data_IF_368833787046
#
_entry.id   IF_368833787046
#
_cell.length_a   1.000
_cell.length_b   1.000
_cell.length_c   1.000
_cell.angle_alpha   90.00
_cell.angle_beta   90.00
_cell.angle_gamma   90.00
#
_symmetry.space_group_name_H-M   'P 1'
#
loop_
_entity.id
_entity.type
_entity.pdbx_description
1 polymer ?
#
# COMPACT_ATOMS: atom_id res chain seq x y z
N UNK A 1 89.27 -15.86 15.01
CA UNK A 1 88.28 -15.20 15.95
C UNK A 1 86.95 -15.40 14.24
N UNK A 2 86.28 -15.95 14.08
CA UNK A 2 85.39 -16.30 13.16
C UNK A 2 84.12 -15.63 13.47
N UNK A 3 83.45 -14.77 12.55
CA UNK A 3 82.23 -14.78 12.93
C UNK A 3 81.05 -14.90 11.56
N UNK A 4 80.17 -16.09 12.03
CA UNK A 4 79.32 -16.17 10.93
C UNK A 4 78.18 -15.53 11.28
N UNK A 5 77.63 -15.03 9.68
CA UNK A 5 76.97 -14.26 9.70
C UNK A 5 75.57 -15.07 9.26
N UNK A 6 74.55 -15.24 9.93
CA UNK A 6 72.87 -16.22 9.56
C UNK A 6 72.18 -15.33 9.36
N UNK A 7 71.77 -15.40 7.76
CA UNK A 7 70.98 -14.58 7.19
C UNK A 7 69.44 -15.62 7.16
N UNK A 8 68.55 -14.79 7.69
CA UNK A 8 67.11 -14.72 7.92
C UNK A 8 66.32 -14.41 7.14
N UNK A 9 65.73 -15.30 6.45
CA UNK A 9 65.24 -15.04 5.22
C UNK A 9 63.39 -14.92 5.48
N UNK A 10 63.09 -13.71 5.77
CA UNK A 10 61.57 -13.17 6.09
C UNK A 10 60.84 -13.99 4.66
N UNK A 11 59.56 -14.92 4.77
CA UNK A 11 58.61 -15.71 3.68
C UNK A 11 57.31 -14.35 4.08
N UNK A 12 57.02 -13.63 3.32
CA UNK A 12 56.05 -12.96 3.51
C UNK A 12 55.17 -13.82 2.56
N UNK A 13 54.22 -14.39 3.89
CA UNK A 13 52.79 -15.16 3.22
C UNK A 13 51.75 -13.45 2.88
N UNK A 14 51.72 -13.72 1.10
CA UNK A 14 51.02 -12.37 0.45
C UNK A 14 49.42 -13.91 1.05
N UNK A 15 48.36 -13.55 2.04
CA UNK A 15 47.20 -14.21 2.10
C UNK A 15 46.17 -13.59 0.67
N UNK A 16 46.01 -13.96 -0.45
CA UNK A 16 44.86 -13.72 -1.40
C UNK A 16 43.52 -14.04 -0.41
N UNK A 17 43.35 -12.58 0.08
CA UNK A 17 42.03 -12.83 0.51
C UNK A 17 40.80 -12.70 -1.06
N UNK A 18 40.29 -13.98 -1.38
CA UNK A 18 39.34 -13.93 -2.30
C UNK A 18 38.34 -13.63 -1.64
N UNK A 19 38.00 -12.44 -1.89
CA UNK A 19 36.29 -12.42 -1.79
C UNK A 19 35.62 -13.08 -2.92
N UNK A 20 35.10 -13.84 -2.47
CA UNK A 20 34.19 -14.84 -2.98
C UNK A 20 32.66 -13.40 -3.43
N UNK A 21 32.36 -13.09 -4.63
CA UNK A 21 31.95 -12.36 -5.46
C UNK A 21 30.49 -13.78 -5.22
N UNK A 22 29.49 -13.59 -4.48
CA UNK A 22 28.25 -13.75 -4.08
C UNK A 22 27.89 -13.55 -5.51
N UNK A 23 27.50 -14.14 -6.33
CA UNK A 23 26.44 -13.09 -7.53
C UNK A 23 25.48 -12.71 -6.89
N UNK A 24 24.70 -12.06 -7.02
CA UNK A 24 23.34 -11.27 -6.88
C UNK A 24 22.39 -13.04 -7.10
N UNK A 25 21.05 -12.95 -5.92
CA UNK A 25 20.42 -14.02 -6.33
C UNK A 25 19.73 -13.81 -8.09
N UNK A 26 19.39 -15.17 -8.79
CA UNK A 26 19.41 -14.53 -10.32
C UNK A 26 17.88 -14.94 -9.92
N UNK A 27 17.32 -13.22 -10.04
CA UNK A 27 15.72 -12.87 -9.86
C UNK A 27 14.93 -13.75 -11.18
N UNK A 28 14.31 -14.76 -10.51
CA UNK A 28 13.48 -15.69 -11.52
C UNK A 28 12.18 -14.51 -11.94
N UNK A 29 12.42 -13.59 -13.04
CA UNK A 29 11.57 -13.35 -13.74
C UNK A 29 10.52 -13.83 -14.50
N UNK A 30 10.06 -14.86 -14.00
CA UNK A 30 9.31 -16.35 -14.29
C UNK A 30 7.77 -15.28 -14.53
N UNK A 31 6.89 -16.03 -15.60
CA UNK A 31 5.95 -15.50 -15.97
C UNK A 31 5.24 -16.57 -15.14
N UNK A 32 3.85 -16.29 -14.66
CA UNK A 32 2.64 -16.87 -13.97
C UNK A 32 2.00 -17.34 -14.78
N UNK A 33 0.87 -18.01 -14.62
CA UNK A 33 -0.20 -18.47 -15.56
C UNK A 33 -1.74 -18.31 -14.71
N UNK A 34 -1.79 -16.90 -14.39
CA UNK A 34 -2.72 -16.45 -13.54
C UNK A 34 -2.79 -15.54 -12.67
N UNK A 35 -3.97 -14.85 -12.65
CA UNK A 35 -3.37 -13.86 -11.11
C UNK A 35 -4.45 -13.87 -10.14
N UNK A 36 -3.40 -14.92 -9.11
CA UNK A 36 -3.84 -15.44 -7.99
C UNK A 36 -3.73 -15.11 -6.82
N UNK A 37 -4.60 -14.24 -5.92
CA UNK A 37 -4.32 -13.17 -5.07
C UNK A 37 -3.80 -13.66 -3.89
N UNK A 38 -2.94 -13.61 -2.86
CA UNK A 38 -2.62 -14.57 -1.27
C UNK A 38 -3.81 -13.70 -0.78
N UNK A 39 -4.46 -15.43 -0.07
CA UNK A 39 -4.80 -14.79 1.64
C UNK A 39 -4.67 -15.37 2.67
N UNK A 40 -4.38 -14.42 3.61
CA UNK A 40 -4.17 -15.03 4.69
C UNK A 40 -5.12 -14.39 6.17
N UNK A 41 -4.17 -14.75 7.11
CA UNK A 41 -4.82 -14.79 8.50
C UNK A 41 -3.43 -14.85 9.31
N UNK A 42 -3.52 -13.98 10.61
CA UNK A 42 -2.34 -14.03 11.78
C UNK A 42 -2.92 -14.58 12.81
N UNK A 43 -4.12 -15.43 12.28
CA UNK A 43 -5.03 -16.81 13.55
C UNK A 43 -5.15 -15.42 15.06
N UNK A 44 -5.55 -14.19 14.92
CA UNK A 44 -5.84 -13.59 15.75
C UNK A 44 -7.25 -13.50 16.46
N UNK A 45 -7.88 -14.85 16.29
CA UNK A 45 -9.35 -15.13 16.60
C UNK A 45 -10.11 -14.67 17.59
N UNK A 46 -11.23 -13.98 17.62
CA UNK A 46 -12.09 -13.48 19.10
C UNK A 46 -13.17 -13.96 18.87
N UNK A 47 -14.39 -13.87 19.14
CA UNK A 47 -16.01 -14.53 19.74
C UNK A 47 -15.98 -13.69 18.09
N UNK A 48 -16.09 -12.69 17.48
CA UNK A 48 -16.65 -12.25 16.33
C UNK A 48 -15.25 -12.19 15.21
N UNK A 49 -14.52 -13.42 15.33
CA UNK A 49 -13.51 -13.73 13.68
C UNK A 49 -12.63 -12.85 13.98
N UNK A 50 -11.37 -13.20 12.95
CA UNK A 50 -10.43 -12.85 13.21
C UNK A 50 -10.30 -11.48 12.86
N UNK A 51 -8.80 -11.28 14.06
CA UNK A 51 -8.77 -9.52 13.78
C UNK A 51 -8.10 -8.78 12.79
N UNK A 52 -7.55 -9.63 11.96
CA UNK A 52 -6.39 -9.54 10.56
C UNK A 52 -7.18 -10.23 9.45
N UNK A 53 -8.42 -10.92 9.62
CA UNK A 53 -8.88 -11.46 8.13
C UNK A 53 -9.11 -10.80 7.11
N UNK A 54 -9.16 -11.29 5.80
CA UNK A 54 -8.63 -10.74 4.68
C UNK A 54 -7.61 -10.05 4.25
N UNK A 55 -6.42 -10.21 4.93
CA UNK A 55 -5.28 -9.92 4.28
C UNK A 55 -5.05 -10.15 3.26
N UNK A 56 -5.04 -9.92 2.05
CA UNK A 56 -5.35 -9.83 0.71
C UNK A 56 -4.08 -9.63 0.02
N UNK A 57 -4.33 -9.62 -1.39
CA UNK A 57 -3.10 -9.60 -2.62
C UNK A 57 -2.71 -7.51 -2.70
N UNK A 58 -3.84 -7.08 -2.38
CA UNK A 58 -3.78 -5.48 -2.23
C UNK A 58 -3.60 -4.88 -0.68
N UNK A 59 -3.87 -5.74 0.09
CA UNK A 59 -3.07 -5.33 1.58
C UNK A 59 -1.50 -4.54 1.61
N UNK A 60 -1.64 -3.80 2.06
CA UNK A 60 -1.92 -2.99 3.69
C UNK A 60 -2.28 -1.61 2.89
N UNK A 61 -3.11 -0.48 3.42
CA UNK A 61 -3.37 0.31 3.58
C UNK A 61 -1.11 1.41 3.19
N UNK A 62 -0.59 0.56 4.21
CA UNK A 62 1.06 1.53 3.73
C UNK A 62 1.23 0.94 2.73
N UNK A 63 1.45 0.23 1.90
CA UNK A 63 2.27 -0.08 0.58
C UNK A 63 1.56 0.74 -0.54
N UNK A 64 2.13 1.62 -1.04
CA UNK A 64 1.59 2.65 -1.72
C UNK A 64 2.65 3.26 -2.60
N UNK A 65 3.04 3.86 -4.11
CA UNK A 65 2.26 3.20 -4.83
C UNK A 65 1.69 1.60 -5.32
N UNK A 66 0.54 1.19 -5.39
CA UNK A 66 0.56 -0.48 -5.90
C UNK A 66 0.15 -0.34 -7.36
N UNK A 67 -0.06 0.84 -7.53
CA UNK A 67 -0.36 0.57 -9.00
C UNK A 67 -0.31 1.98 -9.67
N UNK A 68 0.24 2.25 -11.16
CA UNK A 68 0.53 4.02 -11.73
C UNK A 68 -0.14 3.75 -13.23
N UNK A 69 -0.48 4.71 -13.94
CA UNK A 69 -0.78 4.99 -15.10
C UNK A 69 0.74 5.38 -16.03
N UNK A 70 0.86 4.97 -16.96
CA UNK A 70 2.30 5.69 -17.74
C UNK A 70 1.28 6.12 -18.93
N UNK A 71 1.22 6.94 -19.15
CA UNK A 71 1.06 7.75 -20.17
C UNK A 71 1.80 7.14 -21.93
N UNK A 72 2.48 7.39 -21.61
CA UNK A 72 4.06 7.27 -22.53
C UNK A 72 3.99 5.40 -23.03
N UNK A 73 3.48 4.74 -21.80
CA UNK A 73 3.17 3.10 -22.37
C UNK A 73 1.46 2.83 -22.63
N UNK A 74 0.94 3.83 -22.15
CA UNK A 74 -0.56 3.82 -22.44
C UNK A 74 -0.98 2.05 -21.67
N UNK A 75 -0.38 2.05 -20.52
CA UNK A 75 -1.08 1.18 -19.47
C UNK A 75 -0.93 1.59 -17.45
N UNK A 76 -1.61 1.05 -17.37
CA UNK A 76 -1.64 0.85 -15.80
C UNK A 76 -0.93 -0.57 -15.50
N UNK A 77 0.50 -0.23 -14.67
CA UNK A 77 1.30 -0.90 -14.04
C UNK A 77 0.85 -0.96 -12.64
N UNK A 78 0.68 -2.52 -12.49
CA UNK A 78 0.10 -2.99 -10.82
C UNK A 78 0.89 -3.97 -9.93
N UNK A 79 1.03 -3.50 -9.12
CA UNK A 79 1.95 -4.99 -8.20
C UNK A 79 0.54 -5.58 -7.10
N UNK A 80 1.44 -6.61 -6.74
CA UNK A 80 0.09 -7.45 -5.91
C UNK A 80 0.66 -8.40 -4.95
N UNK A 81 0.18 -8.53 -4.02
CA UNK A 81 0.81 -10.24 -3.35
C UNK A 81 0.14 -11.33 -3.96
N UNK A 82 0.84 -12.79 -5.01
CA UNK A 82 -0.01 -13.23 -5.23
C UNK A 82 0.46 -14.69 -4.61
N UNK A 83 -0.44 -16.05 -5.08
CA UNK A 83 0.13 -17.35 -4.54
C UNK A 83 0.13 -17.76 -5.59
N UNK A 84 1.51 -19.13 -5.14
CA UNK A 84 1.55 -20.24 -5.52
C UNK A 84 0.27 -21.04 -5.98
N UNK A 85 -0.64 -21.90 -6.46
CA UNK A 85 -1.65 -22.70 -6.71
C UNK A 85 -1.37 -23.67 -5.94
N UNK A 86 -2.95 -23.68 -4.78
CA UNK A 86 -2.91 -24.89 -3.89
C UNK A 86 -1.91 -24.27 -2.88
N UNK A 87 -1.34 -23.49 -2.72
CA UNK A 87 -0.38 -23.12 -1.73
C UNK A 87 -0.86 -21.28 -1.47
N UNK A 88 0.14 -21.61 -0.17
CA UNK A 88 -0.54 -19.96 0.43
C UNK A 88 0.72 -19.00 0.62
N UNK A 89 1.98 -19.12 -0.44
CA UNK A 89 3.40 -18.84 -0.81
C UNK A 89 2.69 -17.74 -1.31
N UNK A 90 3.36 -16.47 -0.47
CA UNK A 90 3.60 -15.08 -1.34
C UNK A 90 4.81 -14.81 -1.99
N UNK A 91 4.40 -14.69 -3.53
CA UNK A 91 4.52 -13.97 -4.48
C UNK A 91 4.47 -12.81 -4.81
N UNK A 92 5.75 -12.27 -4.90
CA UNK A 92 5.54 -10.61 -5.19
C UNK A 92 5.70 -10.44 -6.46
N UNK A 93 4.44 -10.05 -7.47
CA UNK A 93 4.12 -9.70 -8.46
C UNK A 93 4.04 -8.65 -9.05
N UNK A 94 3.96 -8.51 -10.72
CA UNK A 94 3.56 -6.92 -10.99
C UNK A 94 2.96 -7.52 -12.34
N UNK A 95 2.03 -6.82 -12.83
CA UNK A 95 1.91 -6.76 -14.20
C UNK A 95 1.29 -5.25 -14.63
N UNK A 96 0.33 -5.36 -15.72
CA UNK A 96 0.25 -4.40 -16.64
C UNK A 96 -1.75 -4.28 -17.09
N UNK A 97 -2.67 -3.56 -17.37
CA UNK A 97 -3.51 -3.42 -18.12
C UNK A 97 -3.56 -2.25 -19.27
N UNK A 98 -3.72 -2.79 -20.20
CA UNK A 98 -3.17 -2.29 -21.35
C UNK A 98 -4.31 -1.22 -22.08
N UNK A 99 -4.46 -0.30 -22.09
CA UNK A 99 -5.69 0.60 -22.55
C UNK A 99 -5.85 0.34 -23.86
N UNK A 100 -4.93 0.01 -24.78
CA UNK A 100 -5.19 0.03 -26.39
C UNK A 100 -6.00 -1.36 -26.53
N UNK A 101 -5.47 -2.27 -25.90
CA UNK A 101 -6.46 -3.87 -26.01
C UNK A 101 -7.12 -3.80 -25.09
N UNK A 102 -7.25 -3.80 -24.55
CA UNK A 102 -8.19 -4.29 -22.90
C UNK A 102 -7.84 -5.32 -22.21
N UNK A 103 -6.72 -5.56 -22.55
CA UNK A 103 -6.44 -6.83 -21.87
C UNK A 103 -5.28 -6.75 -20.81
N UNK A 104 -4.64 -7.79 -20.48
CA UNK A 104 -3.07 -8.31 -19.23
C UNK A 104 -2.87 -9.07 -19.84
N UNK A 105 -1.51 -9.09 -19.52
CA UNK A 105 -0.47 -10.44 -20.62
C UNK A 105 -0.71 -11.62 -18.84
N UNK A 106 0.50 -12.56 -19.42
CA UNK A 106 0.91 -13.32 -17.60
C UNK A 106 1.64 -12.51 -16.86
N UNK A 107 0.94 -12.12 -15.71
CA UNK A 107 1.83 -11.45 -14.28
C UNK A 107 3.32 -12.04 -14.24
N UNK A 108 4.36 -11.38 -13.92
CA UNK A 108 5.55 -11.80 -13.72
C UNK A 108 5.47 -11.48 -12.22
N UNK A 109 6.51 -12.91 -12.00
CA UNK A 109 7.11 -12.91 -10.34
C UNK A 109 8.50 -11.96 -10.24
N UNK A 110 8.63 -11.08 -9.29
CA UNK A 110 9.12 -10.38 -9.46
C UNK A 110 10.39 -10.80 -8.00
N UNK A 111 9.52 -11.11 -6.90
CA UNK A 111 10.24 -12.00 -6.24
C UNK A 111 9.48 -13.15 -5.60
N UNK A 112 9.75 -14.38 -5.10
CA UNK A 112 9.51 -15.57 -4.76
C UNK A 112 9.67 -15.41 -2.93
N UNK A 113 9.13 -15.20 -2.13
CA UNK A 113 9.15 -15.18 -0.44
C UNK A 113 9.56 -16.47 0.34
N UNK A 114 9.73 -17.53 -0.72
CA UNK A 114 10.50 -18.29 0.15
C UNK A 114 9.41 -19.61 0.91
N UNK A 115 8.15 -19.07 0.43
CA UNK A 115 7.24 -20.06 1.67
C UNK A 115 6.99 -19.14 2.77
N UNK A 116 6.82 -17.82 2.92
CA UNK A 116 6.30 -16.80 3.68
C UNK A 116 4.90 -16.87 2.83
N UNK A 117 3.53 -16.60 4.48
CA UNK A 117 2.33 -16.75 3.73
C UNK A 117 1.93 -15.48 4.52
N UNK A 118 2.62 -14.02 4.48
CA UNK A 118 2.42 -13.04 5.19
C UNK A 118 2.35 -11.85 4.39
N UNK A 119 1.08 -10.90 3.58
CA UNK A 119 1.01 -10.00 3.18
C UNK A 119 1.55 -8.79 3.61
N UNK A 120 1.93 -8.35 4.58
CA UNK A 120 2.63 -7.36 5.13
C UNK A 120 3.93 -7.01 4.07
N UNK A 121 4.49 -8.41 3.87
CA UNK A 121 5.51 -8.59 2.76
C UNK A 121 5.24 -8.15 1.55
N UNK A 122 4.18 -7.93 0.95
CA UNK A 122 3.56 -7.05 -0.41
C UNK A 122 4.55 -5.93 -0.93
N UNK A 123 4.50 -5.90 -2.17
CA UNK A 123 4.97 -5.06 -3.16
C UNK A 123 4.46 -3.51 -3.14
N UNK A 124 5.14 -2.66 -3.62
CA UNK A 124 4.57 -1.65 -3.78
C UNK A 124 5.87 -0.74 -4.98
N UNK A 125 4.84 -0.14 -5.90
CA UNK A 125 5.56 0.57 -7.13
C UNK A 125 6.40 1.70 -7.31
N UNK A 126 7.12 2.31 -8.04
CA UNK A 126 7.58 3.56 -8.92
C UNK A 126 7.84 3.01 -10.21
N UNK A 127 7.40 4.33 -11.20
CA UNK A 127 8.23 4.54 -12.31
C UNK A 127 9.26 6.02 -12.91
N UNK A 128 10.82 5.76 -13.29
CA UNK A 128 11.26 6.57 -13.25
C UNK A 128 10.94 7.24 -14.42
N UNK A 129 11.42 8.39 -14.88
CA UNK A 129 10.96 9.51 -16.05
C UNK A 129 11.34 8.74 -17.41
N UNK A 130 12.36 7.37 -17.31
CA UNK A 130 13.15 6.67 -18.33
C UNK A 130 12.16 5.86 -18.38
N UNK A 131 10.71 5.46 -18.08
CA UNK A 131 10.08 4.49 -18.02
C UNK A 131 10.53 2.99 -16.85
N UNK A 132 11.90 2.98 -16.74
CA UNK A 132 12.01 1.73 -15.71
C UNK A 132 11.06 1.57 -14.63
N UNK A 133 9.80 0.64 -14.21
CA UNK A 133 9.62 0.25 -13.30
C UNK A 133 10.66 -0.82 -12.31
N UNK A 134 9.97 0.32 -10.93
CA UNK A 134 10.52 0.00 -9.83
C UNK A 134 9.77 -0.68 -8.60
N UNK A 135 10.23 -1.88 -8.90
CA UNK A 135 9.14 -2.90 -7.30
C UNK A 135 10.13 -2.88 -5.87
N UNK A 136 9.38 -2.27 -4.72
CA UNK A 136 9.55 -2.29 -3.77
C UNK A 136 9.50 -3.43 -2.95
N UNK A 137 9.38 -4.29 -3.26
CA UNK A 137 9.21 -5.81 -1.86
C UNK A 137 9.11 -5.36 -0.64
N UNK A 138 8.91 -5.38 0.39
CA UNK A 138 8.60 -5.26 1.78
C UNK A 138 9.06 -6.65 2.48
N UNK A 139 10.13 -6.15 3.45
CA UNK A 139 10.41 -7.30 4.83
C UNK A 139 9.61 -7.14 5.53
N UNK A 140 10.11 -7.81 6.76
CA UNK A 140 9.88 -7.99 8.40
C UNK A 140 10.55 -7.43 9.27
N UNK A 141 10.87 -6.37 9.75
CA UNK A 141 11.84 -6.02 10.71
C UNK A 141 13.06 -6.72 10.25
N UNK A 142 13.84 -7.07 11.08
CA UNK A 142 14.76 -7.87 11.04
C UNK A 142 14.46 -8.87 10.61
N UNK A 143 13.73 -9.59 10.59
CA UNK A 143 13.59 -10.92 10.47
C UNK A 143 13.63 -11.29 8.81
N UNK A 144 13.01 -10.67 8.01
CA UNK A 144 12.47 -10.29 6.91
C UNK A 144 13.29 -9.76 6.11
N UNK A 145 14.59 -9.12 5.01
CA UNK A 145 15.24 -8.22 4.39
C UNK A 145 13.61 -8.01 3.48
N UNK A 146 14.02 -6.70 2.70
CA UNK A 146 13.12 -5.81 1.60
C UNK A 146 14.38 -5.81 0.68
N UNK A 147 13.54 -5.71 -0.32
CA UNK A 147 14.27 -5.76 -1.82
C UNK A 147 14.01 -4.93 -2.22
N UNK A 148 14.70 -3.74 -3.15
CA UNK A 148 14.10 -2.63 -4.43
C UNK A 148 14.40 -4.02 -5.68
N UNK A 149 13.91 -4.18 -6.64
CA UNK A 149 13.78 -4.35 -8.23
C UNK A 149 13.97 -3.25 -8.94
N UNK A 150 14.44 -3.38 -10.02
CA UNK A 150 14.18 -2.42 -11.69
C UNK A 150 14.31 -3.21 -12.52
N UNK A 151 13.19 -2.99 -13.17
CA UNK A 151 13.25 -3.14 -14.37
C UNK A 151 14.09 -3.55 -15.74
N UNK A 152 14.62 -4.71 -16.24
CA UNK A 152 15.81 -4.13 -17.16
C UNK A 152 15.67 -3.28 -18.60
N UNK A 153 14.46 -3.18 -18.54
CA UNK A 153 13.81 -2.69 -19.98
C UNK A 153 12.78 -1.55 -19.70
N UNK A 154 12.45 -0.05 -20.28
CA UNK A 154 11.66 0.32 -19.83
C UNK A 154 10.04 -0.04 -20.85
N UNK A 155 9.16 0.13 -19.47
CA UNK A 155 7.86 -0.13 -19.27
C UNK A 155 7.60 -1.53 -19.86
N UNK A 156 8.28 -2.50 -19.47
CA UNK A 156 8.65 -4.01 -19.31
C UNK A 156 8.86 -4.78 -17.86
N UNK A 157 7.31 -6.06 -18.12
CA UNK A 157 7.44 -6.52 -16.58
C UNK A 157 8.14 -7.93 -17.07
N UNK A 158 9.03 -7.91 -17.91
CA UNK A 158 10.06 -9.66 -18.25
C UNK A 158 10.92 -9.75 -17.98
N UNK A 159 11.88 -9.01 -17.46
CA UNK A 159 12.94 -9.12 -16.29
C UNK A 159 13.04 -7.89 -15.39
N UNK A 160 13.85 -8.25 -13.94
CA UNK A 160 14.27 -7.11 -13.06
C UNK A 160 15.53 -8.12 -12.63
N UNK A 161 16.37 -6.87 -11.90
CA UNK A 161 17.15 -6.72 -11.68
C UNK A 161 17.31 -6.75 -10.22
N UNK A 162 17.97 -6.93 -9.21
CA UNK A 162 18.10 -6.74 -7.76
C UNK A 162 19.08 -5.41 -7.83
N UNK A 163 18.61 -4.65 -6.91
CA UNK A 163 19.31 -3.40 -7.14
C UNK A 163 19.88 -3.29 -5.35
N UNK A 164 19.01 -3.65 -4.61
CA UNK A 164 19.16 -3.41 -3.23
C UNK A 164 18.18 -4.06 -2.23
N UNK A 165 19.00 -4.59 -0.87
CA UNK A 165 18.37 -5.32 0.24
C UNK A 165 18.86 -4.69 1.36
N UNK A 166 17.56 -4.76 2.56
CA UNK A 166 17.77 -4.04 3.28
C UNK A 166 16.55 -4.42 4.66
N UNK A 167 16.77 -3.44 5.38
CA UNK A 167 15.52 -3.34 6.38
C UNK A 167 14.96 -2.49 6.24
N UNK A 168 13.97 -2.78 5.86
CA UNK A 168 12.33 -1.39 5.70
C UNK A 168 11.38 -2.78 5.53
N UNK A 169 10.13 -2.07 5.93
CA UNK A 169 9.02 -2.33 6.13
C UNK A 169 7.72 -1.51 5.50
N UNK A 170 6.85 -1.93 4.77
CA UNK A 170 5.94 -0.95 3.98
C UNK A 170 6.62 0.06 3.21
N UNK A 171 6.65 0.01 1.98
CA UNK A 171 7.86 0.81 1.50
C UNK A 171 6.47 1.52 0.61
N UNK A 172 7.21 3.10 0.39
CA UNK A 172 6.42 4.10 -0.38
C UNK A 172 7.45 4.77 -1.11
N UNK A 173 7.77 4.43 -1.78
CA UNK A 173 8.48 5.61 -2.91
C UNK A 173 7.87 6.35 -3.69
N UNK A 174 8.75 7.50 -3.57
CA UNK A 174 8.08 8.52 -4.66
C UNK A 174 9.18 9.10 -5.37
N UNK A 175 9.04 9.04 -6.56
CA UNK A 175 10.15 9.35 -7.85
C UNK A 175 9.55 11.17 -7.54
N UNK A 176 10.65 11.96 -7.46
CA UNK A 176 10.41 13.42 -7.69
C UNK A 176 10.93 13.87 -8.89
N UNK A 177 10.49 14.66 -10.19
CA UNK A 177 11.14 14.56 -10.86
C UNK A 177 11.88 15.73 -11.09
N UNK A 178 12.75 15.43 -11.38
CA UNK A 178 14.42 16.16 -11.51
C UNK A 178 15.51 16.17 -10.50
N UNK A 179 14.57 15.44 -9.17
CA UNK A 179 15.76 15.23 -7.73
C UNK A 179 15.96 13.55 -7.15
N UNK A 180 14.79 12.93 -7.95
CA UNK A 180 15.23 11.43 -7.90
C UNK A 180 14.05 11.05 -6.48
N UNK A 181 14.57 10.05 -6.16
CA UNK A 181 13.41 9.28 -5.31
C UNK A 181 13.46 9.88 -3.77
N UNK A 182 12.23 10.40 -3.13
CA UNK A 182 12.14 10.28 -1.80
C UNK A 182 11.29 9.23 -1.09
N UNK A 183 12.13 8.18 -0.48
CA UNK A 183 11.98 6.72 -0.19
C UNK A 183 10.68 6.58 1.40
N UNK A 184 10.09 6.97 1.72
CA UNK A 184 9.65 6.93 2.82
C UNK A 184 8.94 4.82 3.66
N UNK A 185 9.60 4.61 4.78
CA UNK A 185 9.47 3.52 5.02
C UNK A 185 9.02 3.15 6.77
N UNK A 186 9.17 2.21 7.25
CA UNK A 186 9.01 1.48 8.64
C UNK A 186 10.57 1.06 9.04
N UNK A 187 10.87 1.36 10.34
CA UNK A 187 12.25 0.36 10.62
C UNK A 187 11.46 -0.15 12.02
N UNK A 188 12.34 -1.22 12.49
CA UNK A 188 11.56 -1.69 13.76
C UNK A 188 12.86 -1.50 14.51
N UNK A 189 12.81 0.02 15.22
CA UNK A 189 14.44 0.12 16.24
C UNK A 189 13.64 -0.09 17.77
N UNK A 190 13.23 1.12 18.02
CA UNK A 190 12.41 1.17 19.43
C UNK A 190 11.15 0.96 19.10
N UNK A 191 10.40 0.97 18.14
CA UNK A 191 9.07 0.14 17.98
C UNK A 191 8.77 0.51 16.35
N UNK A 192 7.74 0.65 15.72
CA UNK A 192 7.31 0.56 14.22
C UNK A 192 7.48 1.92 13.48
N UNK A 193 9.18 2.09 14.07
CA UNK A 193 9.32 3.98 13.80
C UNK A 193 9.59 4.53 12.05
N UNK A 194 8.99 5.85 11.68
CA UNK A 194 9.14 6.47 10.31
C UNK A 194 10.43 6.78 9.76
N UNK A 195 10.87 6.18 8.83
CA UNK A 195 12.04 6.91 8.29
C UNK A 195 11.69 7.01 6.83
N UNK A 196 13.23 8.33 6.38
CA UNK A 196 13.09 8.06 5.07
C UNK A 196 14.78 8.19 4.44
N UNK A 197 14.83 7.98 2.79
CA UNK A 197 16.14 7.96 2.25
C UNK A 197 15.85 8.79 1.38
N UNK A 198 16.46 9.16 0.31
CA UNK A 198 16.84 9.83 -0.83
C UNK A 198 17.85 9.26 -1.25
N UNK A 199 17.67 9.31 -3.00
CA UNK A 199 18.30 8.49 -3.96
C UNK A 199 18.33 9.09 -5.27
N UNK A 200 19.36 9.66 -6.05
CA UNK A 200 19.09 10.38 -7.11
C UNK A 200 19.13 9.91 -8.34
N UNK A 201 19.19 8.19 -8.23
CA UNK A 201 18.97 7.10 -9.81
C UNK A 201 18.65 6.29 -9.03
N UNK A 202 17.78 5.74 -7.69
CA UNK A 202 17.75 4.58 -7.30
C UNK A 202 18.79 3.22 -6.91
N UNK A 203 19.60 3.54 -7.19
CA UNK A 203 21.07 2.89 -6.38
C UNK A 203 21.88 3.55 -5.71
N UNK A 204 22.11 4.73 -5.60
CA UNK A 204 23.04 5.71 -4.16
C UNK A 204 21.77 5.94 -3.07
N UNK A 205 22.17 5.45 -2.36
CA UNK A 205 20.94 5.92 -1.08
C UNK A 205 21.53 6.68 -0.13
N UNK A 206 20.90 8.11 0.26
CA UNK A 206 21.22 8.30 1.54
C UNK A 206 21.32 7.33 3.26
N UNK A 207 21.80 7.84 4.21
CA UNK A 207 21.64 6.74 5.22
C UNK A 207 20.25 7.29 5.43
N UNK A 208 19.85 6.12 6.13
CA UNK A 208 17.90 6.38 6.76
C UNK A 208 18.45 7.26 7.76
N UNK A 209 16.86 8.73 7.83
CA UNK A 209 16.40 9.51 8.75
C UNK A 209 15.53 9.36 9.14
N UNK A 210 15.49 9.03 10.79
CA UNK A 210 14.13 9.13 11.53
C UNK A 210 13.48 10.03 11.53
N UNK A 211 11.75 10.25 11.21
CA UNK A 211 11.23 11.55 11.37
C UNK A 211 9.91 10.97 12.36
N UNK A 212 9.45 10.04 12.66
CA UNK A 212 8.53 9.82 13.80
C UNK A 212 9.25 8.46 14.88
N UNK A 213 9.41 8.70 16.03
CA UNK A 213 9.76 7.62 16.79
C UNK A 213 9.08 7.60 18.02
N UNK A 214 7.16 7.84 18.15
CA UNK A 214 6.54 8.05 19.36
C UNK A 214 6.09 6.69 19.60
N UNK A 215 6.57 5.79 19.83
CA UNK A 215 6.78 4.21 20.67
C UNK A 215 5.78 3.44 19.02
N UNK A 216 5.51 4.02 17.70
CA UNK A 216 5.46 3.65 16.59
C UNK A 216 3.78 4.04 15.76
N UNK A 217 4.23 3.59 14.41
CA UNK A 217 2.91 4.28 13.64
C UNK A 217 2.80 3.34 12.51
N UNK A 218 1.59 3.60 11.48
CA UNK A 218 1.57 3.23 10.54
C UNK A 218 0.99 4.86 9.46
N UNK A 219 1.61 4.30 8.44
CA UNK A 219 1.70 5.58 7.56
C UNK A 219 0.77 5.75 6.35
N UNK A 220 0.55 6.21 5.61
CA UNK A 220 0.18 6.23 4.13
C UNK A 220 0.89 7.80 3.75
N UNK A 221 1.29 7.72 2.44
CA UNK A 221 1.88 8.93 1.59
C UNK A 221 1.29 9.16 0.05
N UNK A 222 0.82 10.21 -0.35
CA UNK A 222 1.02 10.75 -1.69
C UNK A 222 2.16 11.63 -2.18
N UNK A 223 1.89 11.79 -3.46
CA UNK A 223 2.80 12.83 -4.13
C UNK A 223 2.01 13.86 -4.88
N UNK A 224 2.25 14.78 -5.71
CA UNK A 224 1.70 15.93 -6.53
C UNK A 224 3.08 17.12 -6.59
N UNK A 225 3.59 17.01 -8.14
CA UNK A 225 4.66 17.54 -8.41
C UNK A 225 6.00 16.96 -7.70
N UNK A 226 6.54 18.56 -6.79
CA UNK A 226 7.87 18.28 -5.80
C UNK A 226 7.47 17.79 -4.65
N UNK A 227 5.67 17.90 -3.89
CA UNK A 227 5.38 18.33 -3.15
C UNK A 227 4.88 16.49 -2.57
N UNK A 228 6.01 16.16 -1.77
CA UNK A 228 5.61 14.37 -0.82
C UNK A 228 4.83 15.17 0.24
N UNK A 229 3.74 13.87 0.85
CA UNK A 229 3.08 14.16 2.11
C UNK A 229 2.66 13.01 2.41
N UNK A 230 2.73 12.78 3.59
CA UNK A 230 2.21 11.61 4.51
C UNK A 230 1.19 11.99 5.91
N UNK A 231 0.59 11.48 5.99
CA UNK A 231 -0.51 10.82 7.24
C UNK A 231 -0.22 9.31 7.91
N UNK A 232 -0.32 9.49 9.28
CA UNK A 232 0.08 8.89 10.04
C UNK A 232 -0.42 8.90 11.53
N UNK A 233 -0.78 7.44 11.80
CA UNK A 233 -1.02 7.49 13.43
C UNK A 233 -0.43 6.99 14.37
N UNK A 234 -0.38 6.93 15.91
CA UNK A 234 0.47 6.42 16.79
C UNK A 234 0.32 5.48 17.34
N UNK A 235 1.39 4.59 18.11
CA UNK A 235 1.17 3.38 18.72
C UNK A 235 1.12 3.42 20.04
N UNK A 236 1.04 4.11 20.96
CA UNK A 236 1.15 4.07 22.49
C UNK A 236 2.27 3.27 23.00
N UNK A 237 2.89 3.24 23.86
CA UNK A 237 3.87 1.52 24.16
C UNK A 237 4.49 1.01 23.24
N UNK A 238 4.02 1.38 22.09
CA UNK A 238 4.63 -0.09 20.95
C UNK A 238 3.44 -0.75 20.58
N UNK A 239 2.23 -0.50 20.90
CA UNK A 239 0.89 -1.61 20.78
C UNK A 239 0.25 -0.99 20.00
N UNK A 240 -0.08 -1.63 18.73
CA UNK A 240 -0.66 -1.45 17.42
C UNK A 240 -2.31 -1.89 18.13
N UNK A 241 -2.58 -2.53 18.48
CA UNK A 241 -3.86 -2.79 19.27
C UNK A 241 -4.55 -1.74 19.94
N UNK A 242 -3.80 -0.39 19.82
CA UNK A 242 -3.67 1.24 20.81
C UNK A 242 -3.48 2.27 19.87
N UNK A 243 -3.22 2.02 18.82
CA UNK A 243 -3.34 3.06 17.48
C UNK A 243 -4.22 4.17 17.42
N UNK A 244 -3.81 5.24 17.67
CA UNK A 244 -4.28 6.78 17.66
C UNK A 244 -3.97 7.70 17.13
N UNK A 245 -4.53 8.80 17.77
CA UNK A 245 -3.93 10.35 16.97
C UNK A 245 -3.89 10.35 15.37
N UNK A 246 -4.24 11.43 14.83
CA UNK A 246 -3.84 11.62 13.66
C UNK A 246 -2.65 12.29 13.11
N UNK A 247 -1.68 13.07 12.49
CA UNK A 247 -0.63 13.25 12.09
C UNK A 247 -0.43 13.49 10.64
N UNK A 248 0.23 14.55 9.86
CA UNK A 248 0.35 15.05 8.86
C UNK A 248 1.78 15.66 8.78
N UNK A 249 2.56 15.53 7.89
CA UNK A 249 3.53 16.23 7.48
C UNK A 249 3.40 15.89 5.94
N UNK A 250 4.41 17.44 5.02
CA UNK A 250 4.78 17.58 3.65
C UNK A 250 6.31 18.29 3.40
N UNK A 251 6.81 17.50 2.70
CA UNK A 251 8.27 18.23 2.05
C UNK A 251 8.31 18.64 0.87
N UNK A 252 8.71 19.74 -0.10
CA UNK A 252 9.17 19.41 -1.36
C UNK A 252 10.25 19.37 -2.16
N UNK A 253 11.56 19.51 -0.67
CA UNK A 253 13.13 19.73 -0.84
C UNK A 253 13.89 18.03 -0.54
N UNK A 254 12.61 17.19 -0.59
CA UNK A 254 13.24 15.52 -0.59
C UNK A 254 13.91 15.31 0.98
N UNK A 255 12.90 15.90 2.15
CA UNK A 255 12.97 16.11 3.69
C UNK A 255 14.03 16.80 4.19
N UNK A 256 14.41 17.65 3.52
CA UNK A 256 15.83 18.78 4.32
C UNK A 256 14.68 19.57 5.23
N UNK A 257 13.02 19.87 4.73
CA UNK A 257 12.32 20.58 5.63
C UNK A 257 11.09 19.78 5.54
N UNK A 258 10.30 19.45 7.03
CA UNK A 258 9.64 19.01 6.86
C UNK A 258 8.64 20.03 7.48
N UNK A 259 7.23 20.43 6.85
CA UNK A 259 5.71 21.31 7.52
C UNK A 259 4.90 20.68 8.06
N UNK A 260 3.89 21.24 8.35
CA UNK A 260 2.28 20.79 8.72
C UNK A 260 1.70 21.23 7.76
N UNK A 261 0.20 21.19 7.89
CA UNK A 261 -0.62 21.82 6.64
C UNK A 261 -0.82 22.75 7.02
N UNK A 262 -0.67 23.49 7.73
CA UNK A 262 -0.29 25.50 8.10
C UNK A 262 0.70 25.53 7.09
N UNK A 263 1.71 24.63 6.85
CA UNK A 263 3.21 24.98 6.09
C UNK A 263 3.95 25.49 7.04
N UNK A 264 4.03 24.98 8.18
CA UNK A 264 4.69 25.95 9.44
C UNK A 264 5.62 24.79 9.12
N UNK A 265 7.22 25.06 9.31
CA UNK A 265 8.18 24.02 9.76
C UNK A 265 8.21 23.21 11.00
N UNK A 266 8.02 22.26 10.82
CA UNK A 266 8.43 20.75 12.05
C UNK A 266 9.66 19.93 11.77
N UNK A 267 10.34 20.38 13.31
CA UNK A 267 11.26 19.66 13.48
C UNK A 267 10.84 17.97 13.50
N UNK A 268 11.81 17.58 12.89
CA UNK A 268 12.26 15.91 12.96
C UNK A 268 13.16 15.74 13.83
N UNK A 269 13.17 14.44 14.28
CA UNK A 269 12.13 12.96 14.37
C UNK A 269 10.90 13.69 15.53
N UNK A 270 9.95 13.66 15.21
CA UNK A 270 9.00 13.22 16.26
C UNK A 270 9.09 13.13 17.30
N UNK A 271 9.25 13.30 18.72
CA UNK A 271 9.31 12.66 19.83
C UNK A 271 8.36 12.97 20.87
N UNK A 272 7.57 13.70 20.40
CA UNK A 272 6.41 14.14 21.37
C UNK A 272 5.03 14.23 20.83
N UNK A 273 3.77 13.25 21.48
CA UNK A 273 2.55 13.49 19.92
C UNK A 273 2.20 14.90 20.29
N UNK A 274 2.36 15.59 21.65
CA UNK A 274 2.00 17.00 21.43
C UNK A 274 2.59 18.16 20.71
N UNK A 275 2.13 17.61 19.05
CA UNK A 275 3.57 18.31 18.42
C UNK A 275 2.69 19.25 17.25
N UNK A 276 3.33 20.04 16.49
CA UNK A 276 2.34 21.10 15.46
C UNK A 276 2.30 19.85 14.39
N UNK A 277 2.36 19.06 13.70
CA UNK A 277 2.29 17.90 12.87
C UNK A 277 0.66 17.21 13.33
N UNK A 278 0.58 17.33 14.88
CA UNK A 278 -1.35 16.79 15.28
C UNK A 278 -2.19 17.45 14.66
N UNK A 279 -2.82 16.53 13.75
CA UNK A 279 -4.08 16.87 13.58
C UNK A 279 -4.95 17.01 14.09
N UNK A 280 -5.62 15.74 14.97
CA UNK A 280 -6.64 15.27 15.83
C UNK A 280 -5.96 14.24 16.87
N UNK A 281 -6.16 15.01 18.31
CA UNK A 281 -6.02 14.10 19.61
C UNK A 281 -7.10 13.17 19.90
N UNK A 282 -7.10 12.05 19.50
CA UNK A 282 -8.10 10.93 19.18
C UNK A 282 -7.81 10.00 20.63
N UNK A 283 -6.44 10.06 21.00
CA UNK A 283 -6.05 9.43 22.35
C UNK A 283 -7.02 10.01 23.61
N UNK A 284 -7.33 11.71 23.63
CA UNK A 284 -8.26 12.44 24.30
C UNK A 284 -9.54 11.93 24.44
N UNK A 285 -9.83 11.65 22.85
CA UNK A 285 -11.24 10.90 22.39
C UNK A 285 -11.46 9.38 22.78
N UNK A 286 -10.70 8.69 23.34
CA UNK A 286 -10.68 7.58 23.57
C UNK A 286 -10.55 6.52 22.27
N UNK A 287 -10.42 6.96 21.10
CA UNK A 287 -10.64 6.49 19.45
C UNK A 287 -9.53 6.15 19.48
N UNK A 288 -9.64 4.70 18.04
CA UNK A 288 -8.95 4.03 17.54
C UNK A 288 -8.82 5.02 16.00
N UNK A 289 -7.67 4.90 15.00
CA UNK A 289 -7.23 5.39 13.94
C UNK A 289 -7.04 4.70 13.27
N UNK A 290 -7.14 4.21 11.70
CA UNK A 290 -6.85 3.15 10.91
C UNK A 290 -6.89 4.00 9.74
N UNK A 291 -5.52 4.47 9.29
CA UNK A 291 -5.38 5.32 7.92
C UNK A 291 -5.66 4.13 6.67
N UNK A 292 -6.30 5.17 6.02
CA UNK A 292 -6.73 4.28 4.42
C UNK A 292 -5.60 5.16 3.22
N UNK A 293 -6.05 6.36 3.10
CA UNK A 293 -5.36 6.81 2.00
C UNK A 293 -5.29 8.46 2.07
N UNK A 294 -5.05 9.10 1.31
CA UNK A 294 -4.28 10.49 1.30
C UNK A 294 -4.39 11.35 0.02
N UNK A 295 -4.51 12.58 -0.62
CA UNK A 295 -4.61 13.10 -1.24
C UNK A 295 -4.35 15.03 -0.81
N UNK A 296 -4.34 15.59 -2.01
CA UNK A 296 -4.24 17.28 -2.17
C UNK A 296 -5.65 17.48 -2.84
N UNK A 297 -6.50 18.00 -1.98
CA UNK A 297 -6.94 19.42 -2.98
C UNK A 297 -6.43 20.54 -3.77
N UNK A 298 -7.09 20.76 -4.93
CA UNK A 298 -6.97 21.96 -5.48
C UNK A 298 -5.77 23.11 -5.66
N UNK A 299 -6.32 23.57 -4.09
CA UNK A 299 -5.50 24.53 -3.82
C UNK A 299 -4.10 23.84 -2.99
N UNK A 300 -3.99 22.19 -2.83
CA UNK A 300 -2.73 21.79 -2.53
C UNK A 300 -3.34 21.50 -1.04
N UNK A 301 -4.49 21.41 -0.18
CA UNK A 301 -4.54 21.05 1.24
C UNK A 301 -4.76 20.03 1.35
N UNK A 302 -4.21 18.96 2.11
CA UNK A 302 -4.39 17.14 2.43
C UNK A 302 -6.14 17.24 2.74
N UNK A 303 -6.41 16.37 1.97
CA UNK A 303 -6.98 15.05 2.81
C UNK A 303 -6.83 14.11 2.67
N UNK A 304 -7.42 13.42 4.00
CA UNK A 304 -6.93 12.60 4.58
C UNK A 304 -8.43 11.46 4.77
N UNK A 305 -7.69 10.29 4.07
CA UNK A 305 -9.50 9.15 4.55
C UNK A 305 -8.92 7.98 5.22
N UNK A 306 -9.21 7.83 6.50
CA UNK A 306 -9.23 6.76 7.52
C UNK A 306 -10.45 6.55 8.34
N UNK A 307 -10.75 5.69 9.34
CA UNK A 307 -11.45 4.64 9.94
C UNK A 307 -11.19 4.84 11.19
N UNK A 308 -12.07 5.28 11.86
CA UNK A 308 -12.15 5.37 13.89
C UNK A 308 -13.06 4.42 13.96
N UNK A 309 -12.55 4.08 15.45
CA UNK A 309 -13.35 2.61 16.17
C UNK A 309 -13.26 2.84 17.49
N UNK A 310 -13.44 1.91 18.19
CA UNK A 310 -13.73 2.14 19.84
C UNK A 310 -12.78 1.13 20.54
N UNK A 311 -12.73 0.09 19.54
CA UNK A 311 -12.06 -1.05 20.07
C UNK A 311 -11.39 -1.69 18.99
N UNK A 312 -10.20 -2.43 18.87
CA UNK A 312 -9.34 -3.02 18.02
C UNK A 312 -9.77 -4.00 17.52
N UNK A 313 -10.20 -5.09 18.24
CA UNK A 313 -11.60 -6.31 17.61
C UNK A 313 -12.62 -6.19 16.95
N UNK A 314 -12.88 -7.00 16.58
CA UNK A 314 -14.14 -7.38 15.57
C UNK A 314 -14.78 -6.75 16.59
N UNK A 315 -16.37 -6.86 15.78
CA UNK A 315 -17.78 -7.24 16.18
C UNK A 315 -18.15 -5.93 17.09
N UNK A 316 -19.21 -6.03 17.64
CA UNK A 316 -19.86 -4.96 18.05
C UNK A 316 -19.34 -3.84 19.09
N UNK A 317 -18.14 -4.65 19.88
CA UNK A 317 -17.66 -3.78 20.58
C UNK A 317 -16.32 -2.31 20.36
N UNK A 318 -16.04 -2.55 19.43
CA UNK A 318 -15.60 -1.38 18.40
C UNK A 318 -16.39 -0.59 17.74
N UNK A 319 -17.67 -0.47 17.60
CA UNK A 319 -18.84 0.52 17.60
C UNK A 319 -18.55 1.76 17.82
N UNK A 320 -19.06 2.78 18.07
CA UNK A 320 -19.58 3.20 16.48
C UNK A 320 -17.61 2.97 15.46
N UNK A 321 -18.01 2.61 14.52
CA UNK A 321 -17.16 2.50 13.58
C UNK A 321 -17.15 3.19 12.69
N UNK A 322 -16.23 4.48 11.68
CA UNK A 322 -16.26 5.63 10.97
C UNK A 322 -15.53 5.86 9.87
N UNK A 323 -16.10 6.04 8.65
CA UNK A 323 -15.18 6.13 8.01
C UNK A 323 -15.37 7.49 7.61
N UNK A 324 -13.95 8.75 8.09
CA UNK A 324 -13.90 9.81 8.14
C UNK A 324 -12.93 10.34 7.36
N UNK A 325 -13.31 11.56 6.73
CA UNK A 325 -12.52 12.54 6.16
C UNK A 325 -12.27 13.85 6.81
N UNK A 326 -10.67 13.85 6.98
CA UNK A 326 -9.79 15.41 7.52
C UNK A 326 -9.78 15.80 6.58
N UNK A 327 -10.46 17.38 6.11
CA UNK A 327 -9.66 18.23 5.36
C UNK A 327 -9.52 19.47 5.68
N UNK A 328 -8.39 19.88 5.50
CA UNK A 328 -7.82 21.25 5.72
C UNK A 328 -7.61 22.00 4.88
N UNK A 329 -8.49 22.85 5.54
CA UNK A 329 -9.44 24.51 4.64
C UNK A 329 -8.44 25.06 4.31
N UNK A 330 -7.19 25.08 4.62
CA UNK A 330 -5.92 26.53 4.42
C UNK A 330 -6.26 27.24 5.89
N UNK A 331 -7.24 27.15 6.56
CA UNK A 331 -7.27 27.78 7.92
C UNK A 331 -7.68 26.83 9.26
N UNK A 332 -8.07 25.58 8.75
CA UNK A 332 -8.46 25.05 10.23
C UNK A 332 -9.04 23.57 9.04
N UNK A 333 -8.83 22.52 10.57
CA UNK A 333 -8.83 20.78 9.89
C UNK A 333 -10.65 20.52 9.85
N UNK A 334 -11.75 20.30 9.12
CA UNK A 334 -13.03 19.63 9.17
C UNK A 334 -12.48 18.52 9.16
N UNK A 335 -13.32 17.62 9.94
CA UNK A 335 -13.55 15.87 10.29
C UNK A 335 -15.06 15.77 9.59
N UNK A 336 -15.00 15.05 8.64
CA UNK A 336 -16.54 14.61 8.17
C UNK A 336 -16.67 13.08 8.25
N UNK A 337 -18.17 12.55 9.01
CA UNK A 337 -17.85 11.02 8.81
C UNK A 337 -18.82 10.91 7.35
N UNK A 338 -17.88 9.97 6.21
CA UNK A 338 -19.13 9.58 5.30
C UNK A 338 -19.76 8.53 5.56
N UNK A 339 -19.58 7.49 6.11
CA UNK A 339 -20.35 6.47 7.10
C UNK A 339 -20.06 5.63 7.59
N UNK A 340 -21.08 4.42 7.75
CA UNK A 340 -20.43 3.20 8.92
C UNK A 340 -19.54 2.64 8.50
N UNK A 341 -18.77 1.29 9.31
CA UNK A 341 -17.85 0.54 8.54
C UNK A 341 -18.22 -0.43 9.91
N UNK A 342 -18.29 -1.95 8.96
CA UNK A 342 -17.80 -2.76 10.24
C UNK A 342 -17.19 -3.41 10.62
N UNK A 343 -15.81 -3.31 9.93
CA UNK A 343 -14.67 -3.79 10.61
C UNK A 343 -13.33 -2.76 10.11
N UNK A 344 -12.64 -2.98 11.40
CA UNK A 344 -11.57 -1.65 11.50
C UNK A 344 -10.10 -1.78 10.45
N UNK A 345 -10.33 -2.91 9.08
CA UNK A 345 -9.45 -2.94 7.97
C UNK A 345 -10.47 -3.02 6.82
N UNK A 346 -11.60 -2.52 6.97
CA UNK A 346 -12.21 -2.04 5.91
C UNK A 346 -11.95 -1.01 4.98
N UNK A 347 -11.10 -0.85 4.27
CA UNK A 347 -9.89 -0.47 3.38
C UNK A 347 -10.59 0.59 2.23
N UNK A 348 -10.54 1.48 1.87
CA UNK A 348 -10.61 2.08 0.72
C UNK A 348 -9.71 3.35 0.29
N UNK A 349 -10.57 4.05 -0.92
CA UNK A 349 -9.20 4.60 -1.51
C UNK A 349 -9.66 5.92 -2.20
N UNK A 350 -9.43 7.19 -2.23
CA UNK A 350 -9.57 8.50 -2.01
C UNK A 350 -9.29 8.79 -3.65
N UNK A 351 -10.05 9.68 -4.01
CA UNK A 351 -9.88 10.18 -5.66
C UNK A 351 -10.61 11.53 -5.41
N UNK A 352 -9.58 12.43 -5.60
CA UNK A 352 -9.87 14.05 -5.87
C UNK A 352 -10.05 14.55 -7.15
N UNK A 353 -10.86 15.24 -7.64
CA UNK A 353 -11.08 16.40 -8.62
C UNK A 353 -11.75 17.37 -8.64
N UNK A 354 -11.51 18.38 -9.63
CA UNK A 354 -12.07 19.85 -8.91
C UNK A 354 -13.62 19.83 -9.35
N UNK A 355 -14.52 18.80 -9.76
CA UNK A 355 -15.94 18.47 -9.35
C UNK A 355 -16.70 18.22 -8.24
N UNK A 356 -15.54 17.03 -8.17
CA UNK A 356 -16.39 16.22 -6.82
C UNK A 356 -15.15 14.80 -6.53
N UNK A 357 -15.44 14.39 -5.35
CA UNK A 357 -14.33 13.91 -4.44
C UNK A 357 -15.05 12.53 -4.31
N UNK A 358 -14.52 11.23 -4.76
CA UNK A 358 -15.17 10.23 -5.05
C UNK A 358 -14.21 8.93 -3.66
N UNK A 359 -14.29 8.01 -3.15
CA UNK A 359 -14.40 7.37 -2.32
C UNK A 359 -14.71 6.19 -2.65
N UNK A 360 -14.01 4.98 -3.10
CA UNK A 360 -14.00 3.72 -3.50
C UNK A 360 -14.18 2.65 -2.48
N UNK A 361 -14.50 1.91 -1.90
CA UNK A 361 -14.47 1.20 -0.82
C UNK A 361 -15.51 0.13 -0.12
N UNK A 362 -15.11 -0.83 0.61
CA UNK A 362 -15.64 -2.09 1.08
C UNK A 362 -16.94 -1.57 2.19
N UNK A 363 -17.73 -0.63 2.00
CA UNK A 363 -19.11 -0.20 2.83
C UNK A 363 -20.30 -0.78 3.15
N UNK A 364 -20.12 -1.74 1.84
CA UNK A 364 -21.71 -2.50 1.45
C UNK A 364 -21.62 -3.70 2.87
N UNK A 365 -22.67 -4.50 3.02
CA UNK A 365 -22.73 -5.25 4.08
C UNK A 365 -22.21 -6.95 2.71
N UNK A 366 -21.49 -7.29 3.11
CA UNK A 366 -20.61 -8.76 2.73
C UNK A 366 -21.27 -10.32 2.99
N UNK A 367 -21.14 -10.99 2.45
CA UNK A 367 -21.56 -11.99 3.30
C UNK A 367 -20.86 -12.91 4.18
N UNK A 368 -19.53 -12.30 4.97
CA UNK A 368 -18.90 -12.28 6.00
C UNK A 368 -19.21 -11.51 6.81
N UNK A 369 -20.33 -10.73 7.17
CA UNK A 369 -20.61 -9.71 8.11
C UNK A 369 -19.76 -9.12 9.05
N UNK A 370 -19.09 -9.62 9.92
CA UNK A 370 -18.42 -9.13 11.30
C UNK A 370 -16.98 -9.56 10.30
N UNK A 371 -16.49 -9.75 9.48
CA UNK A 371 -15.34 -9.93 9.01
C UNK A 371 -14.55 -8.41 8.09
N UNK A 372 -13.48 -8.44 7.42
CA UNK A 372 -12.56 -7.34 7.17
C UNK A 372 -13.33 -7.59 5.99
N UNK A 373 -13.72 -6.36 5.00
CA UNK A 373 -14.23 -6.24 4.14
C UNK A 373 -15.96 -6.41 4.10
N UNK A 374 -16.45 -5.84 2.61
CA UNK A 374 -17.48 -6.04 2.53
C UNK A 374 -18.37 -6.12 0.63
N UNK A 375 -18.83 -5.43 0.37
CA UNK A 375 -19.36 -5.10 -1.04
C UNK A 375 -18.87 -4.05 -1.21
N UNK A 376 -17.84 -3.63 -2.01
CA UNK A 376 -17.36 -2.34 -2.57
C UNK A 376 -18.61 -1.34 -3.40
N UNK A 377 -18.43 -0.17 -2.39
CA UNK A 377 -19.11 0.81 -3.17
C UNK A 377 -18.78 2.42 -3.34
N UNK A 378 -19.35 3.21 -3.99
CA UNK A 378 -18.84 4.61 -4.19
C UNK A 378 -19.67 5.51 -3.10
N UNK A 379 -19.19 6.13 -2.47
CA UNK A 379 -19.26 7.71 -2.32
C UNK A 379 -18.55 8.69 -2.87
N UNK A 380 -20.11 10.19 -3.11
CA UNK A 380 -19.40 11.12 -3.74
C UNK A 380 -19.62 12.29 -3.08
N UNK A 381 -18.55 13.19 -2.92
CA UNK A 381 -19.04 14.63 -2.05
C UNK A 381 -18.64 15.41 -3.34
N UNK A 382 -19.75 16.50 -3.81
CA UNK A 382 -19.61 17.77 -4.71
C UNK A 382 -19.67 18.84 -4.34
N UNK A 383 -19.39 18.82 -2.79
CA UNK A 383 -18.83 19.84 -1.27
C UNK A 383 -17.86 20.20 -0.84
N UNK A 384 -17.00 19.39 -1.90
CA UNK A 384 -15.29 19.58 -1.53
C UNK A 384 -14.87 18.84 0.68
N UNK A 385 -16.14 17.62 0.67
CA UNK A 385 -16.09 16.93 1.17
C UNK A 385 -16.92 17.22 2.66
N UNK A 386 -17.71 18.36 2.74
CA UNK A 386 -18.70 18.71 3.72
C UNK A 386 -19.61 17.55 3.80
N UNK A 387 -20.43 17.04 2.39
CA UNK A 387 -21.55 16.22 2.66
C UNK A 387 -21.29 14.89 1.36
N UNK A 388 -21.10 13.67 1.96
CA UNK A 388 -21.16 12.85 1.32
C UNK A 388 -22.13 12.09 1.06
N UNK A 389 -22.63 11.35 0.18
CA UNK A 389 -24.40 10.48 -0.83
C UNK A 389 -23.27 9.28 -1.46
N UNK A 390 -23.77 7.82 -0.81
CA UNK A 390 -23.39 6.92 -1.65
C UNK A 390 -24.40 7.28 -3.05
N UNK A 391 -23.20 6.97 -4.40
CA UNK A 391 -23.85 7.23 -5.31
C UNK A 391 -24.44 5.83 -5.97
N UNK A 392 -23.41 4.47 -5.81
CA UNK A 392 -23.64 3.14 -6.35
C UNK A 392 -23.19 2.13 -5.32
N UNK A 393 -23.49 0.73 -5.16
CA UNK A 393 -22.75 0.03 -5.10
C UNK A 393 -22.13 -0.60 -6.39
N UNK A 394 -20.62 -1.00 -5.92
CA UNK A 394 -20.11 -1.51 -7.26
C UNK A 394 -19.99 -2.75 -7.08
N UNK A 395 -19.67 -3.76 -6.24
CA UNK A 395 -20.22 -5.27 -5.88
C UNK A 395 -21.47 -5.39 -5.15
N UNK A 396 -21.75 -6.88 -5.64
CA UNK A 396 -23.20 -7.24 -4.95
C UNK A 396 -23.16 -8.64 -4.61
N UNK A 397 -24.02 -9.27 -4.00
CA UNK A 397 -24.02 -10.54 -3.75
C UNK A 397 -23.03 -11.54 -3.99
N UNK A 398 -21.56 -11.27 -3.19
CA UNK A 398 -20.68 -11.57 -4.01
C UNK A 398 -20.40 -12.67 -2.79
N UNK A 399 -19.87 -13.98 -3.23
CA UNK A 399 -19.63 -15.11 -2.34
C UNK A 399 -18.80 -15.16 -1.37
N UNK A 400 -17.55 -13.95 -1.60
CA UNK A 400 -16.52 -13.33 -0.51
C UNK A 400 -16.71 -12.06 0.01
N UNK A 401 -16.16 -11.45 1.00
CA UNK A 401 -15.58 -10.06 1.19
C UNK A 401 -14.44 -9.15 0.27
N UNK A 402 -15.26 -8.44 -0.05
CA UNK A 402 -14.23 -7.18 -1.06
C UNK A 402 -13.49 -6.63 -0.15
N UNK A 403 -12.27 -6.20 -0.36
CA UNK A 403 -11.51 -5.06 0.08
C UNK A 403 -9.96 -4.89 -0.21
N UNK A 404 -9.06 -4.02 0.74
CA UNK A 404 -8.23 -3.26 0.15
C UNK A 404 -8.29 -2.17 -1.20
N UNK A 405 -9.07 -1.97 -1.75
CA UNK A 405 -9.44 -1.01 -2.55
C UNK A 405 -8.63 -0.06 -2.65
N UNK A 406 -7.58 -0.04 -3.85
CA UNK A 406 -6.37 0.55 -4.26
C UNK A 406 -6.79 1.68 -5.52
N UNK A 407 -6.18 2.94 -5.23
CA UNK A 407 -6.05 3.82 -5.91
C UNK A 407 -4.94 3.88 -7.14
N UNK A 408 -4.72 3.21 -8.23
CA UNK A 408 -3.67 3.73 -9.15
C UNK A 408 -3.19 5.46 -9.43
N UNK A 409 -2.02 5.66 -9.19
CA UNK A 409 -1.26 7.03 -9.19
C UNK A 409 -1.91 7.14 -11.06
N UNK A 410 -2.45 8.82 -11.39
CA UNK A 410 -3.08 9.29 -12.35
C UNK A 410 -4.11 8.01 -12.97
N UNK A 411 -4.65 7.31 -11.85
CA UNK A 411 -5.68 6.73 -12.77
C UNK A 411 -6.88 6.75 -14.01
N UNK A 412 -6.93 6.17 -14.27
CA UNK A 412 -7.58 5.83 -16.15
C UNK A 412 -9.43 5.95 -15.75
N UNK A 413 -10.04 6.02 -16.40
CA UNK A 413 -11.33 5.81 -16.61
C UNK A 413 -11.85 4.30 -16.69
N UNK A 414 -11.15 3.74 -17.45
CA UNK A 414 -11.43 2.37 -17.58
C UNK A 414 -10.69 1.05 -16.52
N UNK A 415 -9.75 1.74 -15.95
CA UNK A 415 -8.94 1.66 -14.70
C UNK A 415 -8.81 2.08 -13.58
N UNK A 416 -9.90 2.01 -13.12
CA UNK A 416 -10.12 3.63 -11.79
C UNK A 416 -10.26 2.69 -10.28
N UNK A 417 -10.26 1.90 -10.31
CA UNK A 417 -9.61 1.47 -8.78
C UNK A 417 -9.78 -0.71 -8.84
N UNK A 418 -8.81 -0.93 -8.16
CA UNK A 418 -8.20 -2.56 -8.29
C UNK A 418 -8.47 -3.13 -6.50
N UNK A 419 -8.75 -4.28 -6.09
CA UNK A 419 -8.69 -5.09 -5.20
C UNK A 419 -8.96 -6.50 -4.84
N UNK A 420 -8.41 -7.09 -4.11
CA UNK A 420 -8.95 -8.65 -3.77
C UNK A 420 -9.86 -8.80 -3.17
N UNK A 421 -10.70 -10.06 -3.00
CA UNK A 421 -11.42 -10.69 -2.65
C UNK A 421 -11.05 -12.16 -1.46
N UNK A 422 -11.76 -12.41 -0.36
CA UNK A 422 -11.60 -13.38 0.17
C UNK A 422 -12.44 -13.51 1.32
N UNK A 423 -12.57 -15.21 1.71
CA UNK A 423 -13.47 -15.28 3.34
C UNK A 423 -12.48 -14.83 4.25
N UNK A 424 -12.77 -14.33 5.82
CA UNK A 424 -12.41 -13.73 6.32
C UNK A 424 -12.22 -14.76 7.81
N UNK A 425 -13.10 -15.66 7.38
CA UNK A 425 -12.95 -16.71 8.57
C UNK A 425 -12.51 -18.24 8.07
N UNK A 426 -12.11 -18.45 6.80
CA UNK A 426 -11.17 -19.57 6.40
C UNK A 426 -10.68 -19.15 4.92
N UNK A 427 -9.27 -19.87 5.04
CA UNK A 427 -8.62 -20.29 3.78
C UNK A 427 -10.01 -20.61 2.14
N UNK A 428 -9.42 -19.33 1.29
CA UNK A 428 -10.30 -19.88 0.52
C UNK A 428 -9.56 -19.29 -0.84
N UNK A 429 -9.63 -19.26 -2.34
CA UNK A 429 -8.94 -19.02 -3.54
C UNK A 429 -9.33 -17.13 -3.19
N UNK A 430 -8.34 -16.44 -3.87
CA UNK A 430 -8.56 -14.96 -3.65
C UNK A 430 -8.33 -14.06 -5.22
N UNK A 431 -9.32 -13.58 -5.90
CA UNK A 431 -9.36 -12.88 -6.89
C UNK A 431 -8.75 -11.78 -7.54
N UNK A 432 -8.46 -10.72 -7.91
CA UNK A 432 -8.47 -9.61 -8.23
C UNK A 432 -9.09 -8.93 -9.38
N UNK A 433 -9.64 -7.84 -8.51
CA UNK A 433 -10.72 -7.20 -9.93
C UNK A 433 -10.14 -5.97 -9.70
N UNK A 434 -10.89 -5.10 -11.25
CA UNK A 434 -11.06 -3.96 -10.95
C UNK A 434 -12.41 -3.25 -11.41
N UNK A 435 -12.48 -1.87 -11.42
CA UNK A 435 -13.43 -0.72 -11.66
C UNK A 435 -13.17 0.06 -12.63
N UNK A 436 -14.06 0.77 -13.59
CA UNK A 436 -14.16 2.27 -14.03
C UNK A 436 -14.24 3.15 -13.55
N UNK A 437 -14.82 4.14 -13.60
CA UNK A 437 -14.71 5.61 -13.03
C UNK A 437 -15.98 5.49 -12.28
N UNK A 438 -16.89 4.84 -13.18
CA UNK A 438 -18.27 5.26 -12.73
C UNK A 438 -18.47 4.34 -12.14
N UNK A 439 -17.82 3.13 -11.52
CA UNK A 439 -17.90 1.81 -10.68
C UNK A 439 -19.26 0.82 -10.91
N UNK A 440 -19.73 1.37 -12.32
CA UNK A 440 -20.77 0.27 -13.09
C UNK A 440 -19.91 -0.88 -13.75
N UNK A 441 -18.78 -0.88 -13.83
CA UNK A 441 -18.53 -2.28 -14.78
C UNK A 441 -17.41 -2.78 -13.60
N UNK A 442 -17.54 -3.96 -13.46
CA UNK A 442 -16.37 -4.74 -12.28
C UNK A 442 -15.47 -5.58 -13.60
N UNK A 443 -14.64 -5.77 -13.05
CA UNK A 443 -13.73 -7.27 -14.16
C UNK A 443 -12.97 -7.80 -13.10
N UNK A 444 -12.92 -9.09 -13.57
CA UNK A 444 -12.20 -10.24 -13.08
C UNK A 444 -10.76 -10.15 -13.51
N UNK A 445 -9.86 -10.17 -12.85
CA UNK A 445 -8.57 -10.56 -13.74
C UNK A 445 -8.45 -12.20 -13.80
N UNK A 446 -7.69 -12.65 -14.86
CA UNK A 446 -8.11 -14.35 -15.18
C UNK A 446 -7.02 -15.02 -14.02
N UNK A 447 -8.45 -15.75 -13.35
CA UNK A 447 -7.14 -16.87 -11.97
C UNK A 447 -6.48 -17.53 -12.84
N UNK A 448 -7.10 -18.17 -14.07
CA UNK A 448 -5.99 -19.24 -14.70
C UNK A 448 -5.75 -18.57 -16.04
N UNK A 449 -4.29 -18.65 -16.83
CA UNK A 449 -4.43 -18.59 -17.91
C UNK A 449 -3.74 -19.87 -18.82
N UNK A 450 -4.12 -19.59 -20.11
CA UNK A 450 -3.84 -20.84 -21.31
C UNK A 450 -2.88 -19.65 -21.99
N UNK A 451 -3.55 -18.72 -22.61
CA UNK A 451 -2.55 -17.72 -23.17
C UNK A 451 -1.42 -16.91 -22.74
N UNK A 452 -0.42 -16.08 -23.44
CA UNK A 452 0.36 -14.86 -23.19
C UNK A 452 -0.48 -13.99 -22.39
N UNK A 453 -1.67 -13.64 -23.44
CA UNK A 453 -2.74 -12.78 -22.61
C UNK A 453 -4.07 -12.96 -22.61
N UNK A 454 -5.26 -11.99 -22.10
CA UNK A 454 -6.41 -12.40 -21.69
C UNK A 454 -7.12 -11.20 -21.56
N UNK A 455 -8.40 -10.82 -21.75
CA UNK A 455 -8.91 -10.25 -21.74
C UNK A 455 -9.81 -10.71 -20.26
N UNK A 456 -9.73 -9.15 -19.34
CA UNK A 456 -10.06 -9.60 -17.62
C UNK A 456 -12.36 -9.76 -18.13
N UNK A 457 -12.17 -11.01 -17.17
CA UNK A 457 -14.03 -11.56 -17.16
C UNK A 457 -14.74 -10.22 -16.17
N UNK A 458 -15.75 -9.72 -17.57
CA UNK A 458 -16.77 -8.57 -16.93
C UNK A 458 -17.57 -9.41 -16.28
N UNK A 459 -17.51 -9.20 -14.81
CA UNK A 459 -18.67 -9.77 -14.11
C UNK A 459 -20.26 -8.60 -14.41
N UNK A 460 -21.22 -9.80 -15.01
CA UNK A 460 -22.51 -9.82 -15.53
C UNK A 460 -23.24 -9.07 -14.28
N UNK A 461 -23.59 -8.17 -13.97
CA UNK A 461 -24.46 -7.55 -13.55
C UNK A 461 -25.88 -7.59 -13.53
N UNK A 462 -26.08 -8.58 -14.06
CA UNK A 462 -27.48 -9.79 -13.98
C UNK A 462 -27.77 -10.33 -12.63
N UNK A 463 -26.66 -10.51 -11.97
CA UNK A 463 -26.79 -10.71 -10.72
C UNK A 463 -26.85 -9.75 -9.46
N UNK A 464 -27.12 -8.54 -10.24
CA UNK A 464 -27.15 -7.28 -9.32
C UNK A 464 -28.39 -6.38 -9.45
N UNK A 465 -29.44 -6.84 -10.36
CA UNK A 465 -30.87 -6.88 -9.91
C UNK A 465 -31.57 -7.34 -8.55
N UNK A 466 -31.25 -6.86 -7.86
CA UNK A 466 -32.04 -6.72 -6.37
C UNK A 466 -33.68 -6.43 -7.33
N UNK A 467 -34.82 -7.24 -7.31
CA UNK A 467 -36.05 -6.97 -7.40
C UNK A 467 -36.52 -5.89 -6.16
N UNK A 468 -36.48 -5.09 -6.41
CA UNK A 468 -37.43 -3.67 -5.52
C UNK A 468 -38.58 -4.48 -5.13
N UNK A 469 -38.99 -4.84 -3.48
CA UNK A 469 -40.30 -4.98 -2.96
C UNK A 469 -41.17 -4.31 -3.63
N UNK A 470 -42.25 -4.28 -5.15
CA UNK A 470 -42.98 -3.63 -4.95
C UNK A 470 -43.99 -3.18 -3.62
N UNK A 471 -43.77 -1.41 -2.98
CA UNK A 471 -44.94 -1.40 -1.71
C UNK A 471 -46.11 -1.41 -2.00
N UNK A 472 -46.90 -1.87 -0.96
CA UNK A 472 -48.58 -2.06 -0.95
C UNK A 472 -49.21 -0.69 -1.09
#
# INVERSE_FOLDING_TARGET
MNYRITSFLVFAFLACCACGQTNPPVVSSQKDDGYRGIWFTLGQKSEFGDKYSGGLGTYTANHVPMAIYSKEANKTFFVYGGAKQGKRYLLDMISYYDHATGTVPRPTIVHDKGGVDDPHDNPSLSIDPQGFLWVFVSGRAKLRPGFIYRSAQPYSIDRFELVRQGEFTYPQPRWIEGEGFLYLFTKYTQGRELYWSVSPDGRTWSPDQKFAGMGGHYQTSGQRGKCAFTAFNMHPGGNVDKRTDLFYLQTDDLGRTWRNAANQPVTVPLADPKNSALVRDYAAEKRLVYIHDIDLDREGHPVILYLTSADSRPGPGGDPRWLTVAHWTGSEWRFTDVTRANHNYSTGSLYLSDTEWRIFGPTGKGPQPVGGGGEVAVWVSRDEGKTWSKERDVTHNSAMNHNYVRRPVNAQPDFYAYWGDGNPDKLTPSHIYFTNKAGDHVWQLPYDMTGESAKPQEISQAALRVVEPQRP
#
